data_IF_338515982580
#
_entry.id   IF_338515982580
#
_cell.length_a   1.000
_cell.length_b   1.000
_cell.length_c   1.000
_cell.angle_alpha   90.00
_cell.angle_beta   90.00
_cell.angle_gamma   90.00
#
_symmetry.space_group_name_H-M   'P 1'
#
loop_
_entity.id
_entity.type
_entity.pdbx_description
1 polymer ?
#
# COMPACT_ATOMS: atom_id res chain seq x y z
N UNK A 1 -11.74 12.40 -28.69
CA UNK A 1 -10.59 12.57 -27.31
C UNK A 1 -10.01 11.98 -27.15
N UNK A 2 -8.89 12.33 -28.19
CA UNK A 2 -7.46 11.49 -28.29
C UNK A 2 -6.56 12.52 -28.34
N UNK A 3 -6.42 14.06 -28.33
CA UNK A 3 -5.54 14.83 -28.27
C UNK A 3 -4.50 15.29 -26.59
N UNK A 4 -5.29 15.13 -26.07
CA UNK A 4 -5.41 15.51 -24.52
C UNK A 4 -3.80 14.67 -24.24
N UNK A 5 -4.17 13.57 -24.41
CA UNK A 5 -3.19 12.35 -24.19
C UNK A 5 -1.82 12.72 -24.24
N UNK A 6 -1.84 13.20 -25.52
CA UNK A 6 -0.76 14.07 -26.26
C UNK A 6 -0.46 14.70 -26.08
N UNK A 7 -0.68 16.26 -25.44
CA UNK A 7 -0.25 17.08 -24.73
C UNK A 7 0.38 17.21 -23.53
N UNK A 8 -0.66 16.22 -22.45
CA UNK A 8 -0.24 16.38 -21.44
C UNK A 8 0.50 15.31 -20.94
N UNK A 9 1.97 14.67 -22.24
CA UNK A 9 2.26 13.53 -21.97
C UNK A 9 3.54 13.72 -20.65
N UNK A 10 3.56 13.85 -19.66
CA UNK A 10 4.79 13.60 -18.88
C UNK A 10 6.28 13.15 -19.08
N UNK A 11 7.04 13.89 -19.22
CA UNK A 11 7.98 13.06 -19.79
C UNK A 11 8.90 12.22 -18.30
N UNK A 12 8.18 10.85 -18.41
CA UNK A 12 8.32 10.07 -17.52
C UNK A 12 9.62 9.26 -17.11
N UNK A 13 10.63 9.47 -16.29
CA UNK A 13 11.74 8.50 -16.81
C UNK A 13 11.89 7.00 -17.06
N UNK A 14 12.17 6.03 -18.06
CA UNK A 14 11.71 4.89 -18.39
C UNK A 14 11.53 3.68 -17.64
N UNK A 15 12.55 4.13 -16.58
CA UNK A 15 12.91 3.48 -14.95
C UNK A 15 11.26 3.30 -14.47
N UNK A 16 11.01 4.39 -14.09
CA UNK A 16 9.76 4.53 -13.13
C UNK A 16 8.63 3.25 -13.89
N UNK A 17 8.20 3.22 -15.48
CA UNK A 17 7.81 2.31 -15.96
C UNK A 17 7.83 0.79 -15.27
N UNK A 18 9.11 0.92 -15.78
CA UNK A 18 10.00 -0.80 -15.69
C UNK A 18 9.90 -1.29 -14.06
N UNK A 19 10.12 -0.32 -13.21
CA UNK A 19 10.00 -0.48 -11.86
C UNK A 19 8.54 -0.79 -11.48
N UNK A 20 7.54 0.00 -11.74
CA UNK A 20 6.15 0.19 -12.08
C UNK A 20 5.66 -1.32 -12.05
N UNK A 21 5.93 -1.86 -13.28
CA UNK A 21 5.45 -2.99 -13.97
C UNK A 21 6.51 -4.29 -12.66
N UNK A 22 7.24 -4.22 -11.91
CA UNK A 22 7.61 -5.20 -11.44
C UNK A 22 7.39 -5.45 -10.00
N UNK A 23 6.47 -4.06 -9.88
CA UNK A 23 5.79 -3.93 -8.05
C UNK A 23 4.24 -4.96 -8.68
N UNK A 24 3.54 -5.42 -7.89
CA UNK A 24 2.62 -5.75 -7.77
C UNK A 24 1.30 -5.41 -7.82
N UNK A 25 1.72 -3.58 -8.25
CA UNK A 25 -0.10 -2.87 -8.79
C UNK A 25 -1.08 -3.13 -7.79
N UNK A 26 -0.99 -3.65 -6.49
CA UNK A 26 -1.75 -3.63 -5.47
C UNK A 26 -2.70 -1.93 -4.74
N UNK A 27 -1.30 -1.05 -5.49
CA UNK A 27 -2.10 0.33 -4.33
C UNK A 27 -2.36 0.33 -3.19
N UNK A 28 -1.75 -0.47 -1.98
CA UNK A 28 -2.33 -0.94 -1.04
C UNK A 28 -2.21 0.16 -0.10
N UNK A 29 -1.15 0.85 -0.32
CA UNK A 29 -0.45 1.99 0.72
C UNK A 29 0.75 1.41 1.62
N UNK A 30 1.03 0.11 1.76
CA UNK A 30 1.24 -0.41 2.75
C UNK A 30 3.30 0.10 3.08
N UNK A 31 4.13 0.88 1.73
CA UNK A 31 5.30 1.31 1.75
C UNK A 31 4.74 2.57 2.96
N UNK A 32 3.79 3.38 2.52
CA UNK A 32 3.58 5.05 3.02
C UNK A 32 3.80 5.93 1.89
N UNK A 33 3.71 5.16 0.89
CA UNK A 33 4.06 6.03 -0.71
C UNK A 33 2.64 6.13 -1.74
N UNK A 34 2.00 7.06 -2.29
CA UNK A 34 0.56 6.95 -2.99
C UNK A 34 0.51 6.41 -4.05
N UNK A 35 0.82 4.75 -3.75
CA UNK A 35 0.44 4.37 -5.07
C UNK A 35 1.82 3.07 -5.36
N UNK A 36 1.47 2.16 -6.15
CA UNK A 36 2.96 1.56 -6.80
C UNK A 36 3.55 2.35 -8.01
N UNK A 37 3.15 3.57 -8.33
CA UNK A 37 4.01 4.66 -9.39
C UNK A 37 4.36 5.46 -8.59
N UNK A 38 3.67 5.92 -7.15
CA UNK A 38 4.41 6.74 -6.54
C UNK A 38 5.81 6.10 -5.87
N UNK A 39 5.54 4.94 -5.57
CA UNK A 39 7.03 4.10 -4.98
C UNK A 39 7.86 4.06 -5.91
N UNK A 40 7.55 3.73 -7.06
CA UNK A 40 8.63 3.54 -8.62
C UNK A 40 9.09 4.71 -8.29
N UNK A 41 8.21 5.98 -8.34
CA UNK A 41 9.02 7.14 -8.99
C UNK A 41 9.55 7.52 -7.45
N UNK A 42 9.66 7.24 -5.97
CA UNK A 42 10.69 7.57 -5.19
C UNK A 42 11.88 6.56 -5.02
N UNK A 43 11.73 5.53 -5.67
CA UNK A 43 12.49 4.70 -5.74
C UNK A 43 13.71 5.01 -6.75
N UNK A 44 12.77 5.65 -8.17
CA UNK A 44 13.70 6.11 -9.21
C UNK A 44 14.69 7.56 -8.32
N UNK A 45 14.14 8.16 -7.51
CA UNK A 45 14.55 9.41 -7.15
C UNK A 45 15.62 9.49 -6.22
N UNK A 46 15.49 7.91 -5.74
CA UNK A 46 16.72 7.76 -4.47
C UNK A 46 15.93 8.37 -3.38
N UNK A 47 14.96 8.01 -2.85
CA UNK A 47 13.79 8.80 -2.27
C UNK A 47 13.45 7.91 -0.45
N UNK A 48 13.57 6.37 -1.82
CA UNK A 48 12.94 5.26 -1.01
C UNK A 48 14.19 3.70 -1.40
N UNK A 49 14.13 3.42 -0.47
CA UNK A 49 14.96 1.93 -0.52
C UNK A 49 14.36 1.04 -1.75
N UNK A 50 15.04 0.41 -2.42
CA UNK A 50 14.53 -0.89 -3.17
C UNK A 50 13.22 -1.90 -2.41
N UNK A 51 13.97 -2.04 -0.95
CA UNK A 51 13.20 -2.78 -0.51
C UNK A 51 11.72 -2.71 0.35
N UNK A 52 11.36 -1.22 -0.11
CA UNK A 52 10.39 -0.47 0.96
C UNK A 52 8.66 -0.79 0.37
N UNK A 53 8.54 -1.60 -0.45
CA UNK A 53 7.56 -2.44 -0.91
C UNK A 53 6.99 -3.85 0.32
N UNK A 54 6.66 -3.82 1.55
CA UNK A 54 6.49 -4.94 2.39
C UNK A 54 6.20 -6.24 1.06
N UNK A 55 5.04 -6.23 0.35
CA UNK A 55 4.42 -7.30 -0.57
C UNK A 55 5.09 -7.83 -1.15
N UNK A 56 6.08 -7.33 -1.93
CA UNK A 56 7.00 -7.50 -3.12
C UNK A 56 7.81 -8.83 -2.17
N UNK A 57 7.90 -9.85 -2.67
CA UNK A 57 9.19 -10.91 -2.17
C UNK A 57 10.09 -11.31 -3.02
N UNK A 58 10.14 -10.64 -4.07
CA UNK A 58 11.41 -10.40 -5.41
C UNK A 58 11.56 -9.16 -5.29
N UNK A 59 12.87 -8.61 -4.95
CA UNK A 59 13.52 -7.36 -5.07
C UNK A 59 14.52 -7.41 -5.69
N UNK A 60 15.15 -8.58 -6.03
CA UNK A 60 16.16 -8.56 -7.18
C UNK A 60 16.08 -7.93 -8.84
N UNK A 61 15.06 -8.19 -9.11
CA UNK A 61 14.78 -7.21 -10.00
C UNK A 61 14.49 -5.98 -10.55
N UNK A 62 13.74 -5.35 -8.86
CA UNK A 62 14.13 -3.84 -8.94
C UNK A 62 15.36 -3.15 -9.05
N UNK A 63 16.57 -4.17 -8.05
CA UNK A 63 17.53 -3.83 -7.60
C UNK A 63 18.50 -3.70 -8.86
N UNK A 64 18.47 -4.70 -10.14
CA UNK A 64 18.78 -5.17 -11.31
C UNK A 64 18.88 -3.83 -12.18
N UNK A 65 17.61 -3.10 -12.62
CA UNK A 65 16.65 -1.86 -13.02
C UNK A 65 17.91 -1.07 -12.57
N UNK A 66 17.44 -0.71 -10.68
CA UNK A 66 18.26 0.51 -9.98
C UNK A 66 20.33 0.12 -9.99
N UNK A 67 20.49 -1.12 -10.64
CA UNK A 67 21.92 -0.81 -10.54
C UNK A 67 21.97 -0.64 -9.25
N UNK A 68 21.51 -1.56 -7.96
CA UNK A 68 22.15 -1.15 -6.66
C UNK A 68 22.15 -2.42 -6.39
N UNK A 69 23.00 -3.20 -5.18
CA UNK A 69 23.36 -4.33 -4.65
C UNK A 69 21.54 -4.75 -3.68
N UNK A 70 21.03 -5.50 -3.58
CA UNK A 70 19.42 -5.73 -2.91
C UNK A 70 20.17 -6.35 -1.52
N UNK A 71 20.97 -5.35 -0.71
CA UNK A 71 21.46 -6.67 0.57
C UNK A 71 20.87 -5.99 1.64
N UNK A 72 19.92 -5.41 1.62
CA UNK A 72 18.88 -5.15 2.60
C UNK A 72 17.45 -5.14 2.86
N UNK A 73 17.12 -6.76 3.24
CA UNK A 73 16.06 -7.32 3.46
C UNK A 73 15.28 -6.51 4.49
N UNK A 74 14.03 -5.79 3.51
CA UNK A 74 13.14 -4.83 4.60
C UNK A 74 12.57 -5.82 5.72
N UNK A 75 12.91 -4.98 6.93
CA UNK A 75 12.09 -5.93 8.15
C UNK A 75 10.57 -5.61 7.85
N UNK A 76 10.10 -7.03 7.88
CA UNK A 76 8.61 -7.12 8.24
C UNK A 76 7.86 -6.52 9.04
N UNK A 77 7.13 -5.19 8.80
CA UNK A 77 6.19 -4.70 9.24
C UNK A 77 4.96 -5.62 9.75
N UNK A 78 4.37 -5.57 10.48
CA UNK A 78 2.94 -5.71 9.87
C UNK A 78 2.08 -4.98 10.72
N UNK A 79 0.80 -4.48 10.15
CA UNK A 79 -0.15 -3.89 10.44
C UNK A 79 -0.53 -4.03 11.35
N UNK A 80 -0.57 -3.22 13.04
CA UNK A 80 -1.03 -3.66 14.37
C UNK A 80 -2.15 -2.49 14.33
N UNK A 81 -3.23 -2.99 14.45
CA UNK A 81 -4.57 -2.35 14.33
C UNK A 81 -4.56 -1.63 16.58
N UNK A 82 -4.76 -0.53 16.04
CA UNK A 82 -5.06 0.29 17.13
C UNK A 82 -5.91 0.24 18.48
N UNK A 83 -6.72 0.16 17.52
CA UNK A 83 -8.18 -0.05 18.30
C UNK A 83 -8.29 -1.64 19.73
N UNK A 84 -7.09 -2.85 19.17
CA UNK A 84 -7.21 -3.59 20.16
C UNK A 84 -8.38 -4.54 20.26
N UNK A 85 -9.46 -3.82 19.87
CA UNK A 85 -10.65 -5.13 19.67
C UNK A 85 -10.90 -5.73 20.34
N UNK A 86 -11.06 -5.33 21.63
CA UNK A 86 -11.68 -6.04 22.72
C UNK A 86 -12.86 -5.40 23.90
N UNK A 87 -13.28 -6.31 24.38
CA UNK A 87 -14.67 -5.55 25.48
C UNK A 87 -14.19 -4.58 26.38
N UNK A 88 -12.50 -4.98 26.62
CA UNK A 88 -12.01 -3.80 27.68
C UNK A 88 -11.67 -2.47 26.90
N UNK A 89 -11.16 -2.39 25.32
CA UNK A 89 -10.57 -1.53 25.28
C UNK A 89 -11.78 -0.69 24.06
N UNK A 90 -12.85 -1.42 23.82
CA UNK A 90 -14.05 -0.78 23.27
C UNK A 90 -15.36 -0.79 24.19
N UNK A 91 -15.63 0.48 24.78
CA UNK A 91 -16.77 0.51 25.85
C UNK A 91 -17.80 -0.05 25.07
N UNK A 92 -18.49 -1.12 25.60
CA UNK A 92 -19.90 -1.49 25.08
C UNK A 92 -21.46 -0.68 25.74
N UNK A 93 -21.54 0.38 24.44
CA UNK A 93 -22.61 1.43 24.57
C UNK A 93 -23.57 0.91 25.06
N UNK A 94 -23.98 -0.44 24.57
CA UNK A 94 -25.66 -1.14 24.64
C UNK A 94 -25.42 -2.79 24.49
N UNK A 95 -26.34 -3.12 24.75
CA UNK A 95 -26.82 -4.51 24.86
C UNK A 95 -27.54 -5.06 23.23
N UNK A 96 -27.74 -5.48 22.25
CA UNK A 96 -27.64 -5.79 21.16
C UNK A 96 -29.26 -6.84 21.55
N UNK A 97 -30.36 -6.98 22.03
CA UNK A 97 -31.31 -7.98 21.88
C UNK A 97 -32.39 -7.86 20.73
N UNK A 98 -31.85 -8.47 19.65
CA UNK A 98 -32.83 -8.33 18.85
C UNK A 98 -32.16 -10.04 17.98
N UNK A 99 -32.68 -9.63 16.65
CA UNK A 99 -32.42 -10.57 15.43
C UNK A 99 -31.05 -11.04 15.55
N UNK A 100 -30.30 -12.48 15.51
CA UNK A 100 -28.65 -12.66 15.78
C UNK A 100 -27.93 -12.17 14.71
N UNK A 101 -28.24 -11.23 14.18
CA UNK A 101 -27.09 -11.16 12.75
C UNK A 101 -26.70 -9.88 12.68
N UNK A 102 -25.12 -10.03 12.41
CA UNK A 102 -24.24 -8.78 12.53
C UNK A 102 -24.38 -7.27 12.01
N UNK A 103 -25.28 -7.52 11.17
CA UNK A 103 -25.81 -6.41 10.09
C UNK A 103 -26.76 -5.44 11.07
N UNK A 104 -27.78 -6.07 11.71
CA UNK A 104 -28.68 -5.72 12.35
C UNK A 104 -28.37 -4.94 13.59
N UNK A 105 -27.27 -5.64 14.33
CA UNK A 105 -26.24 -5.03 15.78
C UNK A 105 -26.02 -3.97 15.28
N UNK A 106 -25.19 -3.69 14.18
CA UNK A 106 -24.39 -2.58 13.55
C UNK A 106 -25.17 -1.23 13.35
N UNK A 107 -25.86 -1.47 12.92
CA UNK A 107 -26.84 -0.03 12.78
C UNK A 107 -27.89 0.56 13.68
N UNK A 108 -27.30 -0.21 14.89
CA UNK A 108 -27.40 0.41 16.49
C UNK A 108 -26.77 1.41 16.85
N UNK A 109 -25.27 0.94 16.14
CA UNK A 109 -24.30 1.71 16.66
C UNK A 109 -23.59 2.40 16.18
N UNK A 110 -24.35 3.14 14.83
CA UNK A 110 -24.13 4.46 14.20
C UNK A 110 -23.13 3.78 12.77
N UNK A 111 -22.94 2.60 12.27
CA UNK A 111 -22.57 1.78 11.11
C UNK A 111 -21.52 1.04 11.06
#
# INVERSE_FOLDING_TARGET
MAVASRKLKVESDPRIDEVEALLPGANCGGCGYPGCRGLAEAIVSGAAPVTACPVTKDYSSIAEVMGVEATSAAERMIAKVRCAGGKKEAQQRFIYLGVEDCSAAQNLGGG
#
